data_IF_365075906693
#
_entry.id   IF_365075906693
#
_cell.length_a   1.000
_cell.length_b   1.000
_cell.length_c   1.000
_cell.angle_alpha   90.00
_cell.angle_beta   90.00
_cell.angle_gamma   90.00
#
_symmetry.space_group_name_H-M   'P 1'
#
loop_
_entity.id
_entity.type
_entity.pdbx_description
1 polymer ?
#
# COMPACT_ATOMS: atom_id res chain seq x y z
N UNK A 1 -9.63 31.52 -24.38
CA UNK A 1 -11.13 30.81 -23.65
C UNK A 1 -10.39 29.71 -22.91
N UNK A 2 -9.96 30.11 -21.38
CA UNK A 2 -9.37 29.05 -20.47
C UNK A 2 -10.18 27.86 -20.31
N UNK A 3 -9.13 26.76 -20.91
CA UNK A 3 -10.12 25.28 -20.61
C UNK A 3 -10.56 24.72 -19.70
N UNK A 4 -10.13 25.64 -18.29
CA UNK A 4 -10.19 25.43 -16.99
C UNK A 4 -11.06 25.93 -15.93
N UNK A 5 -12.35 26.50 -17.13
CA UNK A 5 -13.60 26.93 -15.57
C UNK A 5 -14.56 26.23 -16.57
N UNK A 6 -15.15 25.53 -16.28
CA UNK A 6 -16.40 24.70 -16.39
C UNK A 6 -16.77 24.07 -15.19
N UNK A 7 -18.01 24.86 -15.20
CA UNK A 7 -18.57 24.58 -13.73
C UNK A 7 -19.62 23.46 -14.15
N UNK A 8 -19.92 22.87 -13.36
CA UNK A 8 -21.37 21.69 -13.50
C UNK A 8 -22.23 21.87 -12.30
N UNK A 9 -23.56 21.64 -12.71
CA UNK A 9 -24.26 21.91 -11.83
C UNK A 9 -25.11 21.31 -11.39
N UNK A 10 -25.43 20.21 -12.49
CA UNK A 10 -26.92 19.25 -12.16
C UNK A 10 -25.58 18.07 -11.31
N UNK A 11 -26.93 17.58 -10.70
CA UNK A 11 -26.46 15.81 -9.89
C UNK A 11 -25.70 14.83 -10.95
N UNK A 12 -26.34 14.75 -11.70
CA UNK A 12 -25.96 14.05 -13.06
C UNK A 12 -24.58 14.45 -13.55
N UNK A 13 -24.33 15.48 -14.01
CA UNK A 13 -23.19 15.82 -14.19
C UNK A 13 -21.69 15.97 -13.56
N UNK A 14 -22.03 15.76 -12.24
CA UNK A 14 -21.14 15.77 -11.39
C UNK A 14 -21.12 14.50 -11.38
N UNK A 15 -21.61 13.52 -11.22
CA UNK A 15 -21.33 11.81 -10.81
C UNK A 15 -21.41 11.31 -12.16
N UNK A 16 -21.32 12.02 -13.45
CA UNK A 16 -20.62 11.82 -14.65
C UNK A 16 -19.08 11.94 -14.78
N UNK A 17 -18.82 13.18 -14.77
CA UNK A 17 -17.54 13.87 -13.69
C UNK A 17 -16.63 12.60 -12.92
N UNK A 18 -16.86 13.21 -12.12
CA UNK A 18 -16.90 11.62 -10.91
C UNK A 18 -16.36 10.18 -11.44
N UNK A 19 -17.19 9.86 -12.49
CA UNK A 19 -17.21 8.81 -13.17
C UNK A 19 -16.11 8.42 -13.78
N UNK A 20 -16.14 9.45 -14.88
CA UNK A 20 -15.10 9.21 -15.46
C UNK A 20 -13.66 9.74 -15.35
N UNK A 21 -13.18 10.22 -14.31
CA UNK A 21 -12.07 11.09 -13.08
C UNK A 21 -11.50 9.43 -12.32
N UNK A 22 -12.61 8.99 -11.90
CA UNK A 22 -11.94 7.48 -11.18
C UNK A 22 -11.91 6.56 -12.35
N UNK A 23 -12.87 6.68 -13.26
CA UNK A 23 -12.28 5.89 -14.61
C UNK A 23 -10.68 5.54 -14.85
N UNK A 24 -10.62 7.08 -15.58
CA UNK A 24 -8.99 7.28 -16.17
C UNK A 24 -8.12 7.11 -14.50
N UNK A 25 -8.48 7.90 -13.61
CA UNK A 25 -7.60 7.58 -12.30
C UNK A 25 -6.97 5.80 -12.47
N UNK A 26 -8.00 4.98 -12.14
CA UNK A 26 -7.89 3.51 -11.81
C UNK A 26 -7.71 2.69 -13.12
N UNK A 27 -7.66 3.34 -14.52
CA UNK A 27 -7.18 2.63 -15.52
C UNK A 27 -6.00 1.98 -15.40
N UNK A 28 -5.82 0.68 -15.79
CA UNK A 28 -4.49 0.00 -15.39
C UNK A 28 -3.44 0.70 -16.40
N UNK A 29 -2.74 1.76 -15.83
CA UNK A 29 -1.49 1.93 -16.14
C UNK A 29 -0.93 2.58 -15.07
N UNK A 30 -0.54 1.32 -14.92
CA UNK A 30 1.00 0.80 -13.84
C UNK A 30 1.91 2.10 -14.92
N UNK A 31 2.94 3.02 -14.34
CA UNK A 31 3.75 3.52 -15.34
C UNK A 31 4.89 2.77 -15.46
N UNK A 32 5.14 2.15 -16.32
CA UNK A 32 6.26 1.63 -16.68
C UNK A 32 7.78 2.21 -15.89
N UNK A 33 8.34 1.19 -15.11
CA UNK A 33 9.50 1.51 -14.46
C UNK A 33 9.12 2.66 -13.22
N UNK A 34 8.00 2.75 -12.83
CA UNK A 34 7.58 3.52 -11.71
C UNK A 34 8.65 3.31 -10.10
N UNK A 35 9.40 2.44 -9.91
CA UNK A 35 10.27 2.12 -9.42
C UNK A 35 11.46 2.68 -9.42
N UNK A 36 12.44 2.20 -10.48
CA UNK A 36 13.62 2.87 -11.14
C UNK A 36 13.40 4.19 -11.10
N UNK A 37 12.20 4.98 -11.42
CA UNK A 37 11.94 6.12 -11.69
C UNK A 37 12.36 7.03 -10.17
N UNK A 38 11.48 6.69 -9.42
CA UNK A 38 11.12 7.06 -7.85
C UNK A 38 12.40 6.83 -7.19
N UNK A 39 13.07 5.66 -7.60
CA UNK A 39 14.37 5.17 -6.81
C UNK A 39 15.56 6.13 -7.05
N UNK A 40 15.07 6.26 -8.87
CA UNK A 40 16.87 7.62 -8.05
C UNK A 40 16.26 8.85 -8.24
N UNK A 41 15.30 9.45 -8.35
CA UNK A 41 14.25 10.71 -7.63
C UNK A 41 15.05 10.63 -6.29
N UNK A 42 14.24 9.40 -5.10
CA UNK A 42 15.47 9.44 -4.19
C UNK A 42 16.77 9.32 -3.97
N UNK A 43 17.27 8.94 -4.87
CA UNK A 43 18.72 8.31 -4.72
C UNK A 43 19.78 9.95 -4.79
N UNK A 44 19.34 10.50 -5.77
CA UNK A 44 19.27 12.18 -6.05
C UNK A 44 19.21 13.00 -5.30
N UNK A 45 17.65 12.67 -4.33
CA UNK A 45 17.72 13.85 -3.32
C UNK A 45 18.60 13.45 -1.92
N UNK A 46 18.62 12.26 -1.84
CA UNK A 46 20.19 11.44 -0.53
C UNK A 46 21.17 12.06 -0.90
N UNK A 47 21.34 11.93 -2.05
CA UNK A 47 23.07 12.61 -2.52
C UNK A 47 23.11 14.21 -2.28
N UNK A 48 22.13 15.08 -2.98
CA UNK A 48 22.34 16.52 -2.80
C UNK A 48 21.74 16.88 -1.16
N UNK A 49 21.14 16.10 -0.06
CA UNK A 49 20.95 16.37 1.28
C UNK A 49 22.04 15.77 2.57
N UNK A 50 22.82 14.58 1.50
CA UNK A 50 23.97 14.56 2.29
C UNK A 50 23.52 13.00 3.06
N UNK A 51 24.38 12.19 3.34
CA UNK A 51 24.46 10.84 4.12
C UNK A 51 23.54 10.89 5.52
N UNK A 52 23.26 12.28 6.29
CA UNK A 52 23.14 12.17 7.34
C UNK A 52 21.58 12.40 7.50
N UNK A 53 20.54 12.41 6.44
CA UNK A 53 19.37 12.88 6.44
C UNK A 53 18.18 11.60 7.46
N UNK A 54 19.08 10.09 7.26
CA UNK A 54 18.51 8.86 8.22
C UNK A 54 19.54 8.81 8.98
N UNK A 55 20.31 9.26 9.62
CA UNK A 55 21.35 8.57 11.10
C UNK A 55 20.05 7.71 11.71
N UNK A 56 20.45 6.79 11.42
CA UNK A 56 19.73 5.85 13.01
C UNK A 56 20.34 6.47 13.90
N UNK A 57 20.14 6.12 15.22
CA UNK A 57 20.92 6.07 16.78
C UNK A 57 22.12 5.00 16.51
N UNK A 58 23.10 4.53 16.58
CA UNK A 58 23.95 3.79 16.83
C UNK A 58 23.34 2.73 18.26
N UNK A 59 22.49 3.02 18.92
CA UNK A 59 21.70 2.43 19.76
C UNK A 59 20.53 1.47 19.08
N UNK A 60 19.84 1.69 17.84
CA UNK A 60 18.75 1.25 17.44
C UNK A 60 19.06 0.14 16.62
N UNK A 61 20.35 -0.55 16.47
CA UNK A 61 21.01 -1.36 15.86
C UNK A 61 19.67 -2.95 15.88
N UNK A 62 18.66 -2.80 16.53
CA UNK A 62 18.04 -3.73 16.70
C UNK A 62 16.95 -3.64 15.65
N UNK A 63 16.98 -2.30 15.21
CA UNK A 63 15.95 -1.95 14.10
C UNK A 63 16.45 -2.61 12.51
N UNK A 64 17.91 -2.70 12.48
CA UNK A 64 18.57 -2.86 10.98
C UNK A 64 18.60 -4.55 11.24
N UNK A 65 18.04 -5.25 12.56
CA UNK A 65 18.21 -7.02 12.54
C UNK A 65 17.18 -7.47 11.63
N UNK A 66 17.43 -8.90 11.68
CA UNK A 66 16.50 -9.98 10.85
C UNK A 66 14.80 -9.76 11.76
N UNK A 67 13.72 -9.80 10.93
CA UNK A 67 12.73 -10.09 12.04
C UNK A 67 12.91 -11.51 12.48
N UNK A 68 12.61 -11.61 13.22
CA UNK A 68 12.36 -12.96 13.98
C UNK A 68 10.89 -13.77 13.88
N UNK A 69 10.79 -14.72 14.02
CA UNK A 69 9.62 -15.94 14.36
C UNK A 69 8.42 -14.92 15.41
N UNK A 70 9.41 -14.63 16.51
CA UNK A 70 7.94 -13.92 17.93
C UNK A 70 7.04 -12.58 17.01
N UNK A 71 8.14 -11.88 15.91
CA UNK A 71 7.70 -10.55 15.94
C UNK A 71 6.87 -11.07 14.72
N UNK A 72 6.87 -12.30 13.67
CA UNK A 72 6.04 -12.89 12.87
C UNK A 72 4.49 -13.54 13.82
N UNK A 73 5.02 -13.93 14.91
CA UNK A 73 3.93 -14.45 15.25
C UNK A 73 2.99 -13.80 15.82
N UNK A 74 3.84 -12.33 16.63
CA UNK A 74 2.63 -11.44 16.50
C UNK A 74 2.09 -10.58 15.82
N UNK A 75 2.58 -10.34 14.81
CA UNK A 75 2.07 -9.57 13.42
C UNK A 75 0.74 -10.52 13.32
N UNK A 76 1.01 -11.82 12.91
CA UNK A 76 -0.41 -12.61 12.87
C UNK A 76 -0.96 -12.98 13.64
N UNK A 77 -1.17 -12.59 14.49
CA UNK A 77 -2.41 -12.26 15.86
C UNK A 77 -2.92 -11.05 15.51
N UNK A 78 -2.17 -9.89 15.04
CA UNK A 78 -2.66 -8.49 14.97
C UNK A 78 -3.88 -8.30 13.41
N UNK A 79 -3.40 -8.97 12.83
CA UNK A 79 -4.09 -9.03 11.28
C UNK A 79 -5.41 -8.96 11.64
N UNK A 80 -5.85 -8.40 10.92
CA UNK A 80 -7.42 -8.38 10.47
C UNK A 80 -8.10 -9.42 10.06
N UNK A 81 -8.58 -10.42 9.96
CA UNK A 81 -8.86 -11.25 9.38
C UNK A 81 -10.12 -11.28 8.40
N UNK A 82 -11.11 -10.23 8.26
CA UNK A 82 -11.86 -9.93 7.42
C UNK A 82 -11.51 -9.11 6.58
N UNK A 83 -10.19 -8.40 6.00
CA UNK A 83 -9.49 -8.09 4.68
C UNK A 83 -9.46 -8.80 3.66
N UNK A 84 -10.23 -8.02 2.33
CA UNK A 84 -9.81 -8.93 1.29
C UNK A 84 -8.87 -9.31 1.15
N UNK A 85 -8.38 -10.25 0.02
CA UNK A 85 -7.32 -10.74 -0.20
C UNK A 85 -6.41 -9.79 -0.97
N UNK A 86 -5.74 -9.69 -1.36
CA UNK A 86 -4.93 -9.16 -2.79
C UNK A 86 -4.81 -9.82 -4.12
N UNK A 87 -4.50 -9.67 -5.18
CA UNK A 87 -4.53 -10.05 -6.39
C UNK A 87 -4.48 -11.42 -6.23
N UNK A 88 -3.17 -11.70 -5.89
CA UNK A 88 -2.79 -13.39 -5.48
C UNK A 88 -3.90 -14.16 -4.73
N UNK A 89 -5.16 -13.66 -4.29
CA UNK A 89 -6.54 -14.60 -3.43
C UNK A 89 -5.84 -15.26 -1.84
N UNK A 90 -4.46 -14.59 -1.22
CA UNK A 90 -4.43 -15.22 -0.19
C UNK A 90 -4.83 -14.31 1.01
N UNK A 91 -5.90 -14.73 1.69
CA UNK A 91 -6.31 -13.70 3.00
C UNK A 91 -5.60 -13.92 3.92
N UNK A 92 -6.10 -12.72 5.13
CA UNK A 92 -5.37 -12.71 6.18
C UNK A 92 -5.83 -14.22 6.91
N UNK A 93 -6.34 -14.95 6.59
CA UNK A 93 -7.47 -16.22 7.17
C UNK A 93 -6.47 -16.85 7.16
N UNK A 94 -5.84 -17.38 5.85
CA UNK A 94 -4.83 -17.91 5.30
C UNK A 94 -3.43 -17.75 5.95
N UNK A 95 -3.06 -17.07 6.12
CA UNK A 95 -1.77 -16.11 6.89
C UNK A 95 -1.62 -16.40 8.55
N UNK A 96 -2.92 -16.20 8.86
CA UNK A 96 -3.28 -16.71 10.86
C UNK A 96 -3.26 -18.50 10.83
N UNK A 97 -3.39 -18.95 9.57
CA UNK A 97 -3.85 -20.43 9.64
C UNK A 97 -2.28 -21.40 9.33
N UNK A 98 -1.37 -20.70 9.06
CA UNK A 98 0.11 -20.75 8.46
C UNK A 98 0.53 -21.90 9.88
N UNK A 99 1.01 -23.22 9.02
CA UNK A 99 1.66 -24.11 9.87
C UNK A 99 2.92 -23.73 10.04
N UNK A 100 4.37 -24.00 11.12
CA UNK A 100 5.43 -23.82 11.65
C UNK A 100 6.72 -23.86 9.79
N UNK A 101 6.37 -24.71 9.45
CA UNK A 101 6.79 -25.14 7.95
C UNK A 101 6.99 -23.55 7.00
N UNK A 102 5.53 -23.04 6.87
CA UNK A 102 5.32 -22.47 5.70
C UNK A 102 5.20 -20.80 6.61
N UNK A 103 5.03 -20.69 8.09
CA UNK A 103 5.60 -19.46 8.88
C UNK A 103 7.51 -18.90 8.41
N UNK A 104 8.50 -20.47 9.22
CA UNK A 104 9.77 -19.96 8.53
C UNK A 104 9.81 -19.67 7.05
N UNK A 105 9.17 -20.52 5.93
CA UNK A 105 8.94 -19.79 4.61
C UNK A 105 8.69 -18.38 4.25
N UNK A 106 7.27 -18.16 4.51
CA UNK A 106 7.34 -16.23 4.57
C UNK A 106 8.23 -15.89 5.05
N UNK A 107 8.83 -16.05 6.86
CA UNK A 107 9.76 -15.52 7.37
C UNK A 107 11.19 -15.20 6.42
N UNK A 108 11.34 -16.07 5.89
CA UNK A 108 12.71 -15.78 4.94
C UNK A 108 12.93 -15.14 4.07
N UNK A 109 11.27 -14.95 2.86
CA UNK A 109 10.85 -14.33 2.05
C UNK A 109 11.02 -12.76 2.49
N UNK A 110 10.26 -12.57 3.71
CA UNK A 110 10.58 -11.41 4.38
C UNK A 110 11.80 -10.56 4.69
N UNK A 111 12.53 -11.32 4.95
CA UNK A 111 14.06 -10.85 5.87
C UNK A 111 15.04 -10.72 4.23
N UNK A 112 14.46 -11.66 3.30
CA UNK A 112 15.24 -11.70 1.96
C UNK A 112 14.88 -10.09 1.30
N UNK A 113 13.80 -9.34 1.39
CA UNK A 113 12.71 -8.26 0.64
C UNK A 113 13.80 -7.49 1.64
N UNK A 114 13.73 -7.24 3.01
CA UNK A 114 14.34 -6.45 4.24
C UNK A 114 15.49 -5.95 3.58
N UNK A 115 16.63 -7.28 3.69
CA UNK A 115 18.12 -7.27 3.60
C UNK A 115 18.37 -6.48 1.93
N UNK A 116 17.50 -6.91 0.95
CA UNK A 116 18.34 -6.56 -0.37
C UNK A 116 17.28 -5.05 -0.81
N UNK A 117 16.03 -4.79 0.04
CA UNK A 117 15.51 -3.58 -0.10
C UNK A 117 15.08 -4.14 -1.00
N UNK A 118 14.34 -4.55 -1.62
CA UNK A 118 13.81 -5.10 -2.91
C UNK A 118 12.29 -5.65 -2.88
N UNK A 119 11.13 -5.01 -2.88
CA UNK A 119 9.90 -5.72 -2.88
C UNK A 119 8.83 -6.47 -3.75
N UNK A 120 8.57 -7.20 -3.67
CA UNK A 120 7.94 -8.28 -4.63
C UNK A 120 6.91 -7.49 -5.55
N UNK A 121 6.81 -7.67 -6.78
CA UNK A 121 5.99 -7.11 -7.56
C UNK A 121 4.52 -6.96 -6.99
N UNK A 122 4.11 -8.41 -6.71
CA UNK A 122 2.49 -8.43 -6.52
C UNK A 122 2.49 -7.54 -5.27
N UNK A 123 3.22 -7.43 -4.19
CA UNK A 123 3.10 -6.34 -3.32
C UNK A 123 2.15 -5.10 -2.94
N UNK A 124 3.38 -4.45 -4.35
CA UNK A 124 2.57 -3.35 -4.49
C UNK A 124 1.51 -3.07 -5.35
N UNK A 125 0.84 -4.34 -5.59
CA UNK A 125 -0.63 -4.07 -6.62
C UNK A 125 -1.52 -3.97 -5.28
N UNK A 126 -2.28 -2.57 -5.16
CA UNK A 126 -3.65 -2.66 -4.70
C UNK A 126 -4.79 -3.30 -5.75
N UNK A 127 -6.05 -3.63 -5.04
CA UNK A 127 -7.30 -3.65 -6.21
C UNK A 127 -8.18 -2.59 -5.15
N UNK A 128 -8.73 -1.42 -5.87
CA UNK A 128 -9.57 -0.81 -5.80
C UNK A 128 -10.80 -0.70 -6.12
N UNK A 129 -11.95 -1.04 -4.75
CA UNK A 129 -12.90 -1.46 -5.42
C UNK A 129 -13.62 -0.50 -4.81
N UNK A 130 -14.90 0.50 -5.19
CA UNK A 130 -15.69 1.37 -4.75
C UNK A 130 -16.93 0.20 -4.32
N UNK A 131 -17.15 0.81 -2.64
CA UNK A 131 -18.84 0.34 -1.86
C UNK A 131 -19.16 1.59 -1.94
N UNK A 132 -20.88 1.10 -2.16
CA UNK A 132 -21.64 1.68 -1.46
C UNK A 132 -21.93 2.19 0.14
N UNK A 133 -21.70 3.13 0.26
CA UNK A 133 -21.80 3.13 1.78
C UNK A 133 -23.39 3.31 2.10
N UNK A 134 -23.65 2.38 3.35
CA UNK A 134 -25.13 2.27 3.74
C UNK A 134 -25.83 3.75 4.48
N UNK A 135 -26.47 4.07 3.95
CA UNK A 135 -27.53 5.25 4.61
C UNK A 135 -27.83 5.50 5.71
N UNK A 136 -27.68 3.93 6.29
CA UNK A 136 -28.28 4.21 7.73
C UNK A 136 -27.57 3.86 9.07
N UNK A 137 -26.06 4.38 8.87
CA UNK A 137 -24.62 5.10 9.64
C UNK A 137 -24.88 5.85 9.69
N UNK A 138 -25.58 6.39 11.45
CA UNK A 138 -25.83 7.87 11.99
C UNK A 138 -24.01 8.20 12.49
N UNK A 139 -23.45 7.73 12.02
CA UNK A 139 -22.00 8.27 12.96
C UNK A 139 -21.49 9.23 11.51
N UNK A 140 -21.61 8.98 10.38
CA UNK A 140 -21.27 9.88 9.21
C UNK A 140 -20.97 11.26 9.72
N UNK A 141 -19.78 11.63 9.45
CA UNK A 141 -20.15 13.23 9.32
C UNK A 141 -20.33 13.98 8.08
N UNK A 142 -20.69 13.20 7.08
CA UNK A 142 -20.62 13.47 5.38
C UNK A 142 -21.94 13.03 5.01
N UNK A 143 -22.94 13.92 5.86
CA UNK A 143 -24.25 13.95 5.50
C UNK A 143 -24.49 15.61 5.35
N UNK A 144 -24.07 16.40 3.76
CA UNK A 144 -24.38 17.23 3.79
C UNK A 144 -25.79 17.48 2.84
#
# INVERSE_FOLDING_TARGET
>A
MDMYDKTYNSPEEKAELFGTLLAEIFTENIEPNFDSTHKKIIDDFIEEKGSNLFVTNPTDKDLDEDISIEELDEALKSINRKSSPGPDKITNKHLSNLGIHSKHLILKIINLSWKEGIILDDWKIAKITMLEKDVSDKNNPFLL
#
